data_IF_414079932416
#
_entry.id   IF_414079932416
#
_cell.length_a   1.000
_cell.length_b   1.000
_cell.length_c   1.000
_cell.angle_alpha   90.00
_cell.angle_beta   90.00
_cell.angle_gamma   90.00
#
_symmetry.space_group_name_H-M   'P 1'
#
loop_
_entity.id
_entity.type
_entity.pdbx_description
1 polymer ?
#
# COMPACT_ATOMS: atom_id res chain seq x y z
N UNK A 1 33.62 -1.18 -47.01
CA UNK A 1 33.71 -0.31 -46.28
C UNK A 1 32.06 -0.72 -46.00
N UNK A 2 31.88 -1.86 -47.34
CA UNK A 2 30.38 -2.23 -47.62
C UNK A 2 30.17 -3.52 -46.08
N UNK A 3 30.98 -4.16 -45.60
CA UNK A 3 30.39 -4.76 -44.77
C UNK A 3 30.32 -4.63 -42.93
N UNK A 4 30.88 -3.67 -42.78
CA UNK A 4 30.79 -2.46 -41.62
C UNK A 4 29.22 -1.61 -41.40
N UNK A 5 28.66 -1.42 -42.59
CA UNK A 5 27.47 -0.59 -42.47
C UNK A 5 26.37 -2.03 -42.11
N UNK A 6 26.36 -3.45 -42.79
CA UNK A 6 26.03 -4.34 -42.32
C UNK A 6 25.48 -5.06 -40.95
N UNK A 7 26.82 -4.71 -40.01
CA UNK A 7 26.94 -5.34 -38.87
C UNK A 7 26.31 -3.63 -38.48
N UNK A 8 26.30 -2.83 -38.05
CA UNK A 8 25.46 -1.33 -37.57
C UNK A 8 24.76 -1.87 -37.80
N UNK A 9 23.30 -2.07 -38.52
CA UNK A 9 22.14 -2.18 -39.15
C UNK A 9 21.81 -3.25 -38.05
N UNK A 10 22.21 -4.40 -37.56
CA UNK A 10 21.53 -5.22 -37.05
C UNK A 10 21.90 -5.02 -35.66
N UNK A 11 22.66 -4.34 -34.96
CA UNK A 11 22.69 -4.06 -33.46
C UNK A 11 21.75 -2.90 -33.22
N UNK A 12 21.26 -2.05 -34.42
CA UNK A 12 19.83 -1.07 -33.57
C UNK A 12 19.03 -2.08 -33.71
N UNK A 13 18.50 -3.54 -33.42
CA UNK A 13 17.51 -3.90 -33.84
C UNK A 13 17.62 -4.91 -32.31
N UNK A 14 18.51 -4.41 -31.38
CA UNK A 14 18.77 -5.03 -29.85
C UNK A 14 17.59 -3.86 -28.47
N UNK A 15 16.46 -4.58 -28.19
CA UNK A 15 15.87 -4.88 -26.96
C UNK A 15 15.19 -3.55 -26.71
N UNK A 16 14.20 -3.41 -27.67
CA UNK A 16 13.29 -2.68 -26.75
C UNK A 16 12.34 -3.42 -25.96
N UNK A 17 13.04 -3.38 -24.41
CA UNK A 17 11.97 -4.07 -23.53
C UNK A 17 10.83 -3.49 -23.50
N UNK A 18 9.91 -4.04 -23.99
CA UNK A 18 8.73 -3.61 -23.71
C UNK A 18 8.47 -3.53 -22.11
N UNK A 19 8.26 -3.09 -21.09
CA UNK A 19 8.87 -2.92 -19.86
C UNK A 19 7.26 -3.29 -19.59
N UNK A 20 6.90 -4.67 -19.37
CA UNK A 20 5.34 -4.98 -19.30
C UNK A 20 4.44 -4.14 -17.81
N UNK A 21 3.93 -3.24 -18.82
CA UNK A 21 3.03 -2.40 -17.62
C UNK A 21 1.56 -3.27 -17.27
N UNK A 22 1.84 -4.56 -16.92
CA UNK A 22 0.83 -5.04 -15.95
C UNK A 22 0.04 -3.89 -15.63
N UNK A 23 -1.18 -3.90 -15.64
CA UNK A 23 -1.70 -2.73 -14.40
C UNK A 23 -1.75 -2.44 -13.85
N UNK A 24 -1.19 -1.42 -12.79
CA UNK A 24 -1.15 -1.39 -11.71
C UNK A 24 -2.53 -1.34 -11.27
N UNK A 25 -2.53 -3.16 -10.83
CA UNK A 25 -3.20 -3.01 -9.68
C UNK A 25 -3.57 -1.80 -8.46
N UNK A 26 -4.62 -1.12 -8.73
CA UNK A 26 -5.17 0.25 -7.58
C UNK A 26 -5.20 -0.63 -6.68
N UNK A 27 -4.82 -0.27 -5.64
CA UNK A 27 -4.99 -0.54 -3.86
C UNK A 27 -6.71 -0.28 -4.07
N UNK A 28 -7.43 -1.63 -3.79
CA UNK A 28 -8.59 -1.14 -4.02
C UNK A 28 -9.77 -0.35 -3.45
N UNK A 29 -9.91 0.52 -3.67
CA UNK A 29 -10.91 1.01 -3.02
C UNK A 29 -11.30 1.59 -1.21
N UNK A 30 -12.19 0.24 -1.33
CA UNK A 30 -12.56 -0.57 0.07
C UNK A 30 -11.19 -0.03 0.89
N UNK A 31 -9.88 -0.40 0.82
CA UNK A 31 -8.86 -0.69 1.31
C UNK A 31 -8.30 1.08 1.86
N UNK A 32 -8.70 1.56 0.72
CA UNK A 32 -8.45 3.06 0.89
C UNK A 32 -9.52 3.83 1.77
N UNK A 33 -10.72 3.73 1.56
CA UNK A 33 -11.63 4.09 2.51
C UNK A 33 -11.49 3.69 3.99
N UNK A 34 -10.88 2.26 4.28
CA UNK A 34 -10.30 1.63 5.33
C UNK A 34 -9.28 2.21 6.23
N UNK A 35 -8.36 3.08 5.79
CA UNK A 35 -6.92 3.36 5.85
C UNK A 35 -7.26 5.04 6.04
N UNK A 36 -8.09 5.98 5.49
CA UNK A 36 -8.76 7.15 5.66
C UNK A 36 -9.72 7.09 6.59
N UNK A 37 -10.65 6.19 7.05
CA UNK A 37 -11.55 5.84 7.88
C UNK A 37 -10.83 5.85 9.36
N UNK A 38 -9.90 5.40 9.57
CA UNK A 38 -8.92 5.01 10.56
C UNK A 38 -8.37 5.99 10.83
N UNK A 39 -7.70 7.08 10.11
CA UNK A 39 -6.50 7.68 10.50
C UNK A 39 -7.23 9.28 10.28
N UNK A 40 -8.01 9.41 9.54
CA UNK A 40 -8.82 10.39 9.59
C UNK A 40 -8.10 11.69 8.46
N UNK A 41 -7.28 10.61 7.38
CA UNK A 41 -6.76 11.58 6.69
C UNK A 41 -6.32 10.81 5.36
N UNK A 42 -6.26 11.85 4.07
CA UNK A 42 -6.52 11.00 2.52
C UNK A 42 -5.00 10.06 2.71
N UNK A 43 -5.76 8.81 1.66
CA UNK A 43 -4.65 8.30 1.61
C UNK A 43 -4.72 7.52 0.02
N UNK A 44 -2.70 7.79 -0.32
CA UNK A 44 -2.64 8.01 -1.30
C UNK A 44 -1.62 6.74 -1.59
N UNK A 45 -1.91 5.34 -2.31
CA UNK A 45 -1.43 4.31 -2.48
C UNK A 45 0.11 4.55 -2.78
N UNK A 46 0.89 3.67 -2.60
CA UNK A 46 1.91 3.83 -3.24
C UNK A 46 2.38 2.76 -4.58
N UNK A 47 1.70 1.68 -4.07
CA UNK A 47 2.01 0.58 -4.99
C UNK A 47 0.79 -0.93 -4.71
N UNK A 48 1.16 -1.40 -5.90
CA UNK A 48 0.16 -2.95 -5.52
C UNK A 48 0.45 -3.83 -4.74
N UNK A 49 0.07 -4.47 -3.84
CA UNK A 49 0.51 -5.58 -3.35
C UNK A 49 -0.16 -6.72 -3.15
N UNK A 50 0.52 -7.31 -4.09
CA UNK A 50 -0.03 -8.93 -4.25
C UNK A 50 -0.28 -9.72 -3.52
N UNK A 51 0.09 -9.28 -1.65
CA UNK A 51 -0.57 -9.96 -0.94
C UNK A 51 -2.08 -9.75 -0.81
N UNK A 52 -2.47 -8.87 -1.24
CA UNK A 52 -3.77 -8.59 -1.15
C UNK A 52 -4.71 -9.24 -1.82
N UNK A 53 -5.96 -10.16 -0.68
CA UNK A 53 -6.41 -11.01 -1.79
C UNK A 53 -7.74 -10.19 -1.65
N UNK A 54 -8.57 -10.97 -2.69
CA UNK A 54 -10.31 -10.36 -2.19
C UNK A 54 -10.94 -10.90 -1.14
N UNK A 55 -10.40 -11.84 -0.12
CA UNK A 55 -10.74 -12.44 1.02
C UNK A 55 -10.54 -11.01 2.00
N UNK A 56 -9.29 -10.59 1.68
CA UNK A 56 -8.93 -9.42 2.89
C UNK A 56 -9.91 -7.96 2.52
N UNK A 57 -9.93 -8.05 1.22
CA UNK A 57 -10.88 -6.66 0.30
C UNK A 57 -11.77 -6.50 1.16
N UNK A 58 -12.84 -8.09 1.11
CA UNK A 58 -13.95 -8.15 1.60
C UNK A 58 -14.41 -8.27 3.17
N UNK A 59 -13.28 -8.70 3.93
CA UNK A 59 -13.24 -8.78 5.51
C UNK A 59 -13.15 -7.33 5.89
N UNK A 60 -12.34 -6.50 5.46
CA UNK A 60 -11.65 -4.83 5.66
C UNK A 60 -12.83 -3.98 5.56
N UNK A 61 -14.04 -4.28 4.37
CA UNK A 61 -14.83 -3.89 4.03
C UNK A 61 -16.52 -4.04 4.32
N UNK A 62 -16.27 -4.50 5.38
CA UNK A 62 -17.17 -5.11 6.45
C UNK A 62 -17.06 -4.78 7.43
N UNK A 63 -15.84 -4.61 8.21
CA UNK A 63 -15.92 -4.28 9.38
C UNK A 63 -15.68 -2.81 9.81
N UNK A 64 -16.65 -2.10 10.62
CA UNK A 64 -16.37 -0.59 10.81
C UNK A 64 -15.26 -0.25 11.08
N UNK A 65 -15.23 1.17 11.10
CA UNK A 65 -13.65 1.68 11.51
C UNK A 65 -13.63 1.86 13.18
N UNK A 66 -15.18 1.83 13.62
CA UNK A 66 -14.99 1.66 15.40
C UNK A 66 -14.93 0.63 15.57
N UNK A 67 -14.56 -0.38 14.83
CA UNK A 67 -14.05 -2.07 15.51
C UNK A 67 -12.08 -1.76 15.46
N UNK A 68 -11.70 -1.16 15.01
CA UNK A 68 -10.47 -0.95 14.95
C UNK A 68 -9.92 -0.19 16.56
N UNK A 69 -8.75 -0.60 16.94
CA UNK A 69 -8.28 -0.40 18.29
C UNK A 69 -7.91 1.04 18.50
N UNK A 70 -8.16 1.92 19.54
CA UNK A 70 -7.79 3.29 19.39
C UNK A 70 -5.91 3.44 18.98
N UNK A 71 -5.57 4.73 18.20
CA UNK A 71 -4.35 5.20 18.30
C UNK A 71 -3.65 4.72 19.28
N UNK A 72 -2.54 3.49 18.98
CA UNK A 72 -1.22 3.04 20.22
C UNK A 72 -0.19 3.71 19.59
N UNK A 73 0.62 4.51 20.57
CA UNK A 73 2.09 5.31 20.36
C UNK A 73 3.54 3.75 20.72
N UNK A 74 4.15 3.84 19.75
CA UNK A 74 5.62 3.48 19.65
C UNK A 74 6.83 4.17 19.98
N UNK A 75 7.27 4.81 20.02
CA UNK A 75 8.54 5.55 19.78
C UNK A 75 7.62 6.41 18.38
N UNK A 76 8.54 6.54 16.99
CA UNK A 76 8.03 7.68 15.82
C UNK A 76 7.07 6.83 14.90
N UNK A 77 6.27 6.33 16.31
CA UNK A 77 5.21 4.91 15.28
C UNK A 77 3.83 5.20 15.48
N UNK A 78 2.90 5.01 14.88
CA UNK A 78 1.40 5.04 15.37
C UNK A 78 1.10 3.70 14.90
N UNK A 79 0.29 2.91 15.68
CA UNK A 79 -0.61 1.68 15.20
C UNK A 79 -1.80 1.74 15.59
N UNK A 80 -2.45 0.78 14.54
CA UNK A 80 -4.15 0.48 15.41
C UNK A 80 -4.16 -1.00 14.64
N UNK A 81 -5.25 -1.92 15.76
CA UNK A 81 -5.38 -3.30 15.07
C UNK A 81 -6.47 -3.70 15.29
N UNK A 82 -7.05 -4.42 13.86
CA UNK A 82 -8.20 -5.55 13.80
C UNK A 82 -7.89 -6.54 14.12
N UNK A 83 -8.87 -7.24 14.60
CA UNK A 83 -8.56 -8.68 15.16
C UNK A 83 -10.68 -8.79 14.35
N UNK A 84 -10.60 -10.35 13.10
CA UNK A 84 -11.59 -10.74 12.80
C UNK A 84 -11.17 -11.81 12.69
N UNK A 85 -12.12 -13.01 14.11
CA UNK A 85 -12.09 -14.20 13.97
C UNK A 85 -10.18 -14.83 14.25
N UNK A 86 -9.73 -15.42 13.10
CA UNK A 86 -8.70 -16.13 13.25
C UNK A 86 -7.51 -15.38 12.36
N UNK A 87 -7.81 -13.71 11.81
CA UNK A 87 -7.05 -13.04 11.13
C UNK A 87 -6.64 -11.77 11.65
N UNK A 88 -5.52 -11.32 11.54
CA UNK A 88 -5.11 -9.90 12.45
C UNK A 88 -4.58 -8.95 11.74
N UNK A 89 -5.10 -7.57 11.75
CA UNK A 89 -4.33 -6.98 10.62
C UNK A 89 -3.71 -5.97 11.67
N UNK A 90 -2.63 -4.99 11.03
CA UNK A 90 -2.08 -3.84 11.86
C UNK A 90 -1.77 -2.64 10.87
N UNK A 91 -2.86 -1.57 10.89
CA UNK A 91 -2.54 -0.35 10.24
C UNK A 91 -1.05 0.82 10.85
N UNK A 92 0.02 0.68 10.54
CA UNK A 92 0.99 1.42 11.02
C UNK A 92 1.44 2.59 10.15
N UNK A 93 1.77 3.83 11.24
CA UNK A 93 1.57 5.01 10.47
C UNK A 93 3.13 5.46 11.07
N UNK A 94 4.21 5.64 10.21
CA UNK A 94 5.52 6.16 10.37
C UNK A 94 6.03 7.10 9.68
N UNK A 95 6.73 7.99 10.48
CA UNK A 95 6.90 9.38 9.48
C UNK A 95 8.95 9.42 9.84
N UNK A 96 9.31 9.17 8.46
CA UNK A 96 10.99 9.50 8.57
C UNK A 96 10.87 10.60 8.61
N UNK A 97 12.22 11.06 9.36
CA UNK A 97 12.54 12.50 9.45
C UNK A 97 12.81 13.61 8.43
N UNK A 98 13.15 12.49 6.90
CA UNK A 98 13.47 13.07 5.74
C UNK A 98 11.68 13.75 5.37
N UNK A 99 11.00 12.80 5.77
CA UNK A 99 9.44 12.64 4.64
C UNK A 99 8.56 14.00 5.47
N UNK A 100 8.10 14.42 4.28
CA UNK A 100 7.13 15.65 4.60
C UNK A 100 5.78 14.92 5.19
N UNK A 101 5.21 13.73 4.94
CA UNK A 101 4.42 13.48 4.87
C UNK A 101 4.17 11.79 5.52
N UNK A 102 3.43 11.58 6.64
CA UNK A 102 3.66 10.55 6.91
C UNK A 102 3.25 9.40 5.89
N UNK A 103 3.94 7.88 6.57
CA UNK A 103 3.55 6.87 5.74
C UNK A 103 2.44 5.65 6.50
N UNK A 104 1.24 5.24 5.94
CA UNK A 104 0.78 4.31 6.53
C UNK A 104 1.09 2.84 5.60
N UNK A 105 1.18 1.94 6.09
CA UNK A 105 1.22 0.67 5.76
C UNK A 105 0.48 -0.39 6.75
N UNK A 106 -0.73 -1.00 5.47
CA UNK A 106 -1.27 -1.85 6.34
C UNK A 106 -0.34 -3.57 6.21
N UNK A 107 -0.64 -3.88 7.38
CA UNK A 107 -0.17 -5.83 7.62
C UNK A 107 -1.45 -6.60 8.01
N UNK A 108 -1.38 -7.61 7.29
CA UNK A 108 -2.19 -8.61 8.08
C UNK A 108 -1.20 -9.93 8.53
N UNK A 109 -1.66 -10.26 9.69
CA UNK A 109 -0.72 -11.52 10.26
C UNK A 109 -1.76 -12.44 9.82
N UNK A 110 -1.35 -13.30 9.60
CA UNK A 110 -1.77 -15.03 9.26
C UNK A 110 -1.99 -15.82 10.78
N UNK A 111 -0.96 -15.52 11.86
CA UNK A 111 -1.39 -15.94 13.01
C UNK A 111 -0.53 -15.15 14.19
N UNK A 112 -0.46 -14.86 14.93
CA UNK A 112 0.25 -13.65 16.09
C UNK A 112 1.57 -13.93 15.81
N UNK A 113 2.12 -15.18 15.54
CA UNK A 113 3.30 -15.25 15.44
C UNK A 113 4.54 -15.09 14.11
N UNK A 114 3.52 -15.11 13.03
CA UNK A 114 4.16 -15.22 11.76
C UNK A 114 4.60 -13.69 11.64
N UNK A 115 5.84 -13.58 10.25
CA UNK A 115 5.96 -12.59 9.95
C UNK A 115 4.87 -12.08 9.27
N UNK A 116 4.48 -10.64 9.31
CA UNK A 116 3.39 -9.83 8.61
C UNK A 116 3.77 -9.46 6.94
N UNK A 117 2.35 -9.73 6.29
CA UNK A 117 2.40 -9.67 5.01
C UNK A 117 1.65 -8.11 5.11
N UNK A 118 2.51 -7.10 4.05
CA UNK A 118 2.33 -5.90 3.51
C UNK A 118 1.46 -5.96 2.11
N UNK A 119 0.07 -5.47 2.84
CA UNK A 119 -1.38 -5.89 1.54
C UNK A 119 -1.72 -4.21 1.57
N UNK A 120 -1.24 -2.86 1.90
CA UNK A 120 -0.91 -1.58 1.39
C UNK A 120 -0.21 -1.35 1.85
N UNK A 121 0.20 0.12 1.14
CA UNK A 121 1.13 0.79 2.09
C UNK A 121 0.84 2.36 0.78
N UNK A 122 1.31 3.61 1.62
CA UNK A 122 0.90 4.56 0.39
C UNK A 122 1.11 5.92 1.88
N UNK A 123 1.30 7.35 1.06
CA UNK A 123 0.95 8.76 1.93
C UNK A 123 0.37 8.66 2.60
N UNK A 124 0.05 9.66 4.00
CA UNK A 124 -1.34 10.23 4.40
C UNK A 124 -1.11 11.40 4.79
N UNK A 125 -2.40 12.06 3.46
CA UNK A 125 -2.01 13.51 3.62
C UNK A 125 -3.30 14.08 4.20
N UNK A 126 -3.13 15.52 5.06
CA UNK A 126 -4.10 16.04 5.71
C UNK A 126 -5.71 16.06 4.70
N UNK A 127 -6.58 16.06 5.05
CA UNK A 127 -7.90 16.38 4.56
C UNK A 127 -8.17 17.74 4.41
N UNK A 128 -8.34 18.38 3.27
CA UNK A 128 -8.44 19.85 2.81
C UNK A 128 -9.66 19.58 3.60
N UNK A 129 -10.02 20.92 5.13
CA UNK A 129 -10.91 21.31 5.31
C UNK A 129 -11.99 21.77 4.35
N UNK A 130 -12.77 21.09 4.07
CA UNK A 130 -14.03 21.87 2.52
C UNK A 130 -14.61 22.16 3.85
N UNK A 131 -14.37 23.36 4.02
CA UNK A 131 -15.00 24.51 5.41
C UNK A 131 -16.48 24.37 4.70
N UNK A 132 -17.46 24.16 5.53
CA UNK A 132 -18.82 23.59 5.79
C UNK A 132 -19.54 25.48 5.35
#
# INVERSE_FOLDING_TARGET
MKQLQLMIAILLMGASAVAQTKPAATTPPTVVSVVEGVTGKDFQPDTSYAALTQEDATLLAKEPVANWSLAQESGQMMYYNLVIGTRSYQLLVTRSPKSSLPTATLLRYTTPKSKPETIARGSLKPKEDKGK
#
